data_IF_184605861637
#
_entry.id   IF_184605861637
#
_cell.length_a   1.000
_cell.length_b   1.000
_cell.length_c   1.000
_cell.angle_alpha   90.00
_cell.angle_beta   90.00
_cell.angle_gamma   90.00
#
_symmetry.space_group_name_H-M   'P 1'
#
loop_
_entity.id
_entity.type
_entity.pdbx_description
1 polymer ?
#
# COMPACT_ATOMS: atom_id res chain seq x y z
N UNK A 1 9.45 12.33 -40.53
CA UNK A 1 8.26 12.97 -39.62
C UNK A 1 7.86 11.45 -39.08
N UNK A 2 8.50 11.87 -37.56
CA UNK A 2 8.01 10.71 -36.44
C UNK A 2 6.82 11.06 -35.89
N UNK A 3 6.35 9.73 -35.98
CA UNK A 3 4.64 10.01 -35.60
C UNK A 3 4.98 9.99 -34.08
N UNK A 4 3.96 11.05 -33.48
CA UNK A 4 3.99 11.33 -32.22
C UNK A 4 4.05 10.27 -31.66
N UNK A 5 4.70 10.23 -30.42
CA UNK A 5 4.80 8.90 -29.74
C UNK A 5 3.13 8.98 -28.67
N UNK A 6 2.63 7.50 -29.10
CA UNK A 6 0.98 7.56 -27.77
C UNK A 6 1.97 8.07 -26.41
N UNK A 7 1.10 8.69 -26.19
CA UNK A 7 1.26 8.80 -24.44
C UNK A 7 0.50 7.50 -23.82
N UNK A 8 1.36 7.27 -22.90
CA UNK A 8 0.71 5.99 -22.34
C UNK A 8 -0.12 6.73 -20.76
N UNK A 9 -1.08 5.99 -20.77
CA UNK A 9 -2.39 5.89 -19.95
C UNK A 9 -1.29 6.12 -18.66
N UNK A 10 -1.81 7.27 -17.63
CA UNK A 10 -1.65 7.03 -16.27
C UNK A 10 -2.50 6.72 -15.35
N UNK A 11 -2.23 5.80 -14.52
CA UNK A 11 -3.24 5.42 -13.52
C UNK A 11 -2.81 5.86 -11.78
N UNK A 12 -3.53 5.82 -11.06
CA UNK A 12 -3.46 6.39 -9.56
C UNK A 12 -3.96 5.61 -8.87
N UNK A 13 -3.85 5.11 -7.71
CA UNK A 13 -4.38 4.29 -6.66
C UNK A 13 -3.09 4.87 -5.07
N UNK A 14 -3.97 4.29 -4.42
CA UNK A 14 -3.09 4.30 -3.07
C UNK A 14 -2.90 2.90 -2.80
N UNK A 15 -2.25 2.50 -1.58
CA UNK A 15 -1.61 1.09 -0.82
C UNK A 15 -1.52 1.65 0.77
N UNK A 16 -1.92 1.04 1.38
CA UNK A 16 -1.65 0.93 2.93
C UNK A 16 -0.91 -0.06 3.52
N UNK A 17 -0.16 0.37 4.14
CA UNK A 17 1.10 -0.77 5.35
C UNK A 17 0.42 -0.23 6.69
N UNK A 18 -0.42 -1.40 7.07
CA UNK A 18 -1.32 -1.43 8.30
C UNK A 18 -0.39 -2.66 9.02
N UNK A 19 0.69 -2.22 10.17
CA UNK A 19 1.38 -2.89 10.84
C UNK A 19 0.59 -3.17 12.43
N UNK A 20 1.17 -4.26 13.18
CA UNK A 20 0.27 -3.99 14.68
C UNK A 20 1.47 -3.89 15.35
N UNK A 21 0.98 -3.98 16.47
CA UNK A 21 2.17 -4.04 17.60
C UNK A 21 3.04 -5.56 17.70
N UNK A 22 2.66 -6.18 16.93
CA UNK A 22 3.56 -7.48 17.76
C UNK A 22 4.48 -7.73 15.48
N UNK A 23 4.49 -6.88 15.02
CA UNK A 23 5.26 -6.85 13.68
C UNK A 23 4.54 -7.94 13.15
N UNK A 24 3.27 -7.29 12.88
CA UNK A 24 2.46 -7.84 11.50
C UNK A 24 2.30 -7.39 10.24
N UNK A 25 1.98 -7.27 9.18
CA UNK A 25 1.33 -6.46 8.13
C UNK A 25 0.11 -7.44 7.76
N UNK A 26 -1.04 -5.91 7.78
CA UNK A 26 -1.88 -6.94 6.49
C UNK A 26 -2.09 -7.10 5.35
N UNK A 27 -2.34 -8.32 4.69
CA UNK A 27 -2.27 -8.52 3.11
C UNK A 27 -3.27 -8.47 2.45
N UNK A 28 -3.52 -8.55 1.77
CA UNK A 28 -4.96 -8.64 1.20
C UNK A 28 -4.62 -9.59 -0.61
N UNK A 29 -5.60 -10.64 -0.56
CA UNK A 29 -5.42 -11.66 -2.09
C UNK A 29 -6.13 -10.61 -2.56
N UNK A 30 -5.48 -10.60 -4.42
CA UNK A 30 -6.48 -9.94 -5.61
C UNK A 30 -7.49 -10.58 -5.53
N UNK A 31 -8.64 -10.36 -6.10
CA UNK A 31 -9.52 -11.65 -6.89
C UNK A 31 -9.00 -12.22 -8.16
N UNK A 32 -9.05 -13.23 -7.81
CA UNK A 32 -8.71 -14.21 -8.86
C UNK A 32 -8.18 -14.12 -10.32
N UNK A 33 -9.14 -13.20 -10.91
CA UNK A 33 -9.02 -12.15 -12.25
C UNK A 33 -8.67 -11.44 -12.36
N UNK A 34 -8.30 -10.69 -13.53
CA UNK A 34 -7.63 -9.35 -13.78
C UNK A 34 -6.11 -9.47 -13.59
N UNK A 35 -5.60 -8.20 -13.30
CA UNK A 35 -4.04 -7.78 -13.47
C UNK A 35 -3.86 -8.37 -11.88
N UNK A 36 -3.06 -8.81 -12.32
CA UNK A 36 -1.81 -9.50 -10.94
C UNK A 36 -2.86 -10.12 -10.71
N UNK A 37 -3.77 -11.27 -10.86
CA UNK A 37 -4.86 -12.21 -9.91
C UNK A 37 -4.66 -12.82 -9.02
N UNK A 38 -4.60 -13.33 -8.24
CA UNK A 38 -4.65 -14.30 -7.06
C UNK A 38 -3.38 -13.66 -6.31
N UNK A 39 -2.33 -12.49 -6.90
CA UNK A 39 -1.32 -12.57 -5.94
C UNK A 39 -1.71 -11.56 -4.59
N UNK A 40 -0.86 -11.42 -3.98
CA UNK A 40 -1.10 -10.61 -2.58
C UNK A 40 -0.90 -9.43 -2.51
N UNK A 41 -1.33 -8.36 -2.22
CA UNK A 41 -0.97 -7.11 -2.17
C UNK A 41 -0.97 -6.38 -0.18
N UNK A 42 -0.94 -5.30 -0.49
CA UNK A 42 -1.35 -4.24 0.46
C UNK A 42 -2.16 -4.16 0.19
N UNK A 43 -3.29 -3.88 1.29
CA UNK A 43 -4.27 -3.01 1.00
C UNK A 43 -4.64 -2.17 0.35
N UNK A 44 -5.34 -1.60 -0.74
CA UNK A 44 -5.18 -0.29 -1.64
C UNK A 44 -6.73 -0.14 -2.09
N UNK A 45 -7.01 1.03 -2.89
CA UNK A 45 -7.80 1.52 -3.50
C UNK A 45 -7.95 0.87 -4.91
N UNK A 46 -8.65 1.17 -5.65
CA UNK A 46 -8.95 0.89 -7.06
C UNK A 46 -8.01 1.77 -7.99
N UNK A 47 -7.35 1.42 -9.03
CA UNK A 47 -5.76 2.18 -10.10
C UNK A 47 -7.13 2.92 -11.16
N UNK A 48 -7.46 4.06 -10.81
CA UNK A 48 -7.75 5.20 -12.29
C UNK A 48 -7.18 6.27 -12.44
N UNK A 49 -7.13 6.81 -14.03
CA UNK A 49 -6.96 7.48 -14.43
C UNK A 49 -6.85 9.12 -13.45
N UNK A 50 -8.06 9.30 -12.62
CA UNK A 50 -8.34 10.28 -11.96
C UNK A 50 -7.24 10.19 -10.90
N UNK A 51 -6.15 11.15 -10.08
CA UNK A 51 -5.91 11.07 -8.93
C UNK A 51 -6.57 11.36 -7.79
N UNK A 52 -5.77 10.61 -6.22
CA UNK A 52 -6.89 10.15 -5.22
C UNK A 52 -6.38 11.09 -4.24
N UNK A 53 -6.95 12.32 -4.27
CA UNK A 53 -6.46 13.39 -2.74
C UNK A 53 -7.11 12.37 -1.69
N UNK A 54 -5.61 13.40 -0.91
CA UNK A 54 -5.37 12.43 0.54
C UNK A 54 -6.70 12.41 1.51
N UNK A 55 -7.61 13.36 1.38
CA UNK A 55 -9.33 12.43 2.17
C UNK A 55 -9.85 11.58 1.45
N UNK A 56 -9.68 11.10 -0.13
CA UNK A 56 -10.43 10.53 -0.24
C UNK A 56 -9.68 8.93 -0.49
N UNK A 57 -8.30 8.78 -0.95
CA UNK A 57 -7.92 7.81 -0.11
C UNK A 57 -7.69 7.47 0.86
N UNK A 58 -7.71 8.21 1.87
CA UNK A 58 -7.78 7.66 3.28
C UNK A 58 -9.02 7.50 3.82
N UNK A 59 -10.27 7.80 3.43
CA UNK A 59 -11.72 7.25 3.23
C UNK A 59 -11.57 6.01 2.98
N UNK A 60 -10.48 5.56 1.96
CA UNK A 60 -10.42 4.23 1.49
C UNK A 60 -9.32 3.04 2.38
N UNK A 61 -8.91 3.45 3.08
CA UNK A 61 -8.24 2.95 4.43
C UNK A 61 -8.45 1.47 4.85
N UNK A 62 -7.93 0.76 5.47
CA UNK A 62 -8.41 -0.52 5.97
C UNK A 62 -9.41 -0.43 7.25
N UNK A 63 -8.79 0.45 8.13
CA UNK A 63 -9.26 1.02 9.09
C UNK A 63 -8.80 2.10 10.08
N UNK A 64 -9.41 2.78 10.41
CA UNK A 64 -8.88 4.02 11.23
C UNK A 64 -7.50 3.76 12.03
N UNK A 65 -6.76 4.80 11.57
CA UNK A 65 -5.21 4.90 12.07
C UNK A 65 -4.33 6.13 11.87
N UNK A 66 -3.39 6.20 12.68
CA UNK A 66 -3.02 7.99 12.23
C UNK A 66 -1.74 7.59 10.90
N UNK A 67 -2.35 7.31 9.73
CA UNK A 67 -1.85 7.24 8.88
C UNK A 67 -0.89 8.62 8.01
N UNK A 68 0.34 7.73 8.07
CA UNK A 68 1.41 9.42 6.98
C UNK A 68 1.74 8.35 5.73
N UNK A 69 1.73 9.61 4.94
CA UNK A 69 2.25 9.50 3.29
C UNK A 69 4.40 9.38 3.72
N UNK A 70 4.12 8.45 3.24
CA UNK A 70 5.57 7.87 2.86
C UNK A 70 6.11 8.00 1.70
N UNK A 71 5.27 7.95 0.69
CA UNK A 71 6.22 8.44 -0.63
C UNK A 71 5.43 7.95 -1.64
N UNK A 72 5.97 8.01 -2.62
CA UNK A 72 5.34 7.50 -4.26
C UNK A 72 6.00 6.52 -4.76
N UNK A 73 4.97 5.39 -5.30
CA UNK A 73 5.94 4.41 -5.63
C UNK A 73 5.45 4.43 -7.75
N UNK A 74 6.41 4.17 -8.09
CA UNK A 74 6.40 4.16 -9.89
C UNK A 74 6.09 3.10 -10.73
N UNK A 75 5.21 2.47 -10.88
CA UNK A 75 5.52 1.12 -11.92
C UNK A 75 5.02 1.20 -13.53
N UNK A 76 5.89 0.72 -14.17
CA UNK A 76 5.40 0.88 -15.54
C UNK A 76 4.95 -0.76 -15.82
N UNK A 77 3.83 -0.38 -16.36
CA UNK A 77 2.96 -2.08 -16.90
C UNK A 77 3.06 -1.12 -18.76
N UNK A 78 2.89 -2.02 -19.59
CA UNK A 78 3.06 -2.35 -21.09
C UNK A 78 1.94 -1.32 -21.55
N UNK A 79 0.69 -1.31 -20.77
CA UNK A 79 -0.13 -0.08 -21.43
C UNK A 79 -0.51 0.70 -20.30
N UNK A 80 0.32 1.46 -19.21
CA UNK A 80 -0.09 2.45 -18.27
C UNK A 80 0.85 2.18 -17.46
N UNK A 81 1.10 3.70 -17.11
CA UNK A 81 2.17 4.13 -15.49
C UNK A 81 1.48 3.98 -14.59
N UNK A 82 1.79 3.72 -13.59
CA UNK A 82 0.73 3.18 -12.47
C UNK A 82 1.98 3.95 -11.51
N UNK A 83 1.14 5.24 -10.73
CA UNK A 83 1.37 6.38 -9.70
C UNK A 83 0.80 5.71 -8.47
N UNK A 84 1.40 4.81 -6.90
CA UNK A 84 0.47 4.75 -6.16
C UNK A 84 1.24 5.96 -4.66
N UNK A 85 0.24 6.56 -4.37
CA UNK A 85 0.29 7.19 -2.84
C UNK A 85 0.51 5.96 -1.82
N UNK A 86 1.55 5.90 -0.88
CA UNK A 86 1.76 5.03 0.06
C UNK A 86 1.86 5.59 1.43
N UNK A 87 0.86 5.53 2.17
CA UNK A 87 0.52 5.69 3.32
C UNK A 87 0.63 4.03 4.30
N UNK A 88 1.52 4.80 5.60
CA UNK A 88 1.97 3.42 7.11
C UNK A 88 1.46 4.10 8.45
N UNK A 89 1.12 3.39 8.98
CA UNK A 89 0.13 3.58 10.00
C UNK A 89 0.74 1.86 11.45
N UNK A 90 1.14 2.18 12.46
CA UNK A 90 1.09 1.31 13.52
C UNK A 90 0.25 1.37 13.94
N UNK A 91 -0.78 0.38 14.73
CA UNK A 91 -1.65 -0.08 15.35
C UNK A 91 -1.65 -1.20 16.65
N UNK A 92 -2.46 -0.77 17.48
CA UNK A 92 -2.07 -2.14 18.50
C UNK A 92 -2.57 -3.09 18.31
N UNK A 93 -3.85 -2.95 17.36
CA UNK A 93 -4.83 -4.47 16.93
C UNK A 93 -5.13 -4.00 15.60
N UNK A 94 -4.91 -4.72 14.55
CA UNK A 94 -5.57 -4.72 13.10
C UNK A 94 -6.81 -5.51 13.36
N UNK A 95 -7.73 -4.15 13.07
CA UNK A 95 -9.04 -4.85 13.03
C UNK A 95 -9.82 -5.32 11.71
N UNK A 96 -9.15 -4.63 10.71
CA UNK A 96 -9.84 -5.00 9.25
C UNK A 96 -9.08 -6.63 9.00
N UNK A 97 -9.99 -7.09 8.29
CA UNK A 97 -9.82 -8.44 7.30
C UNK A 97 -8.76 -8.26 6.15
N UNK A 98 -8.21 -9.66 6.98
CA UNK A 98 -7.47 -10.07 5.74
C UNK A 98 -5.74 -10.93 6.46
N UNK A 99 -5.09 -11.43 5.83
CA UNK A 99 -3.84 -11.96 6.39
C UNK A 99 -2.90 -11.18 7.04
N UNK A 100 -2.40 -11.70 8.12
CA UNK A 100 -1.50 -10.95 8.69
C UNK A 100 -0.45 -11.77 8.74
N UNK A 101 1.13 -11.09 8.37
CA UNK A 101 1.79 -11.63 7.88
C UNK A 101 3.38 -10.90 8.94
N UNK A 102 4.06 -12.11 9.40
CA UNK A 102 4.93 -11.60 10.30
C UNK A 102 5.83 -10.78 9.08
N UNK A 103 6.43 -9.79 9.79
CA UNK A 103 7.67 -9.21 9.06
C UNK A 103 9.03 -9.61 8.65
N UNK A 104 9.25 -10.82 9.04
CA UNK A 104 10.10 -11.46 9.03
C UNK A 104 9.53 -12.60 7.51
N UNK A 105 8.63 -12.78 7.32
CA UNK A 105 7.93 -13.53 6.24
C UNK A 105 7.82 -13.00 5.05
N UNK A 106 7.83 -11.49 4.74
CA UNK A 106 7.60 -10.37 4.15
C UNK A 106 8.13 -10.53 2.59
N UNK A 107 9.56 -11.24 2.72
CA UNK A 107 10.31 -11.49 1.92
C UNK A 107 9.79 -12.63 0.94
N UNK A 108 9.64 -13.69 1.78
CA UNK A 108 8.94 -14.58 1.30
C UNK A 108 7.52 -14.78 0.78
N UNK A 109 6.66 -13.83 1.10
CA UNK A 109 5.06 -13.38 0.49
C UNK A 109 5.82 -13.23 -1.33
N UNK A 110 4.36 -13.68 -1.68
CA UNK A 110 4.35 -13.78 -3.58
C UNK A 110 3.71 -12.31 -3.51
N UNK A 111 4.46 -11.40 -3.56
CA UNK A 111 4.53 -10.05 -3.81
C UNK A 111 4.76 -9.61 -5.34
N UNK A 112 3.98 -9.40 -5.78
CA UNK A 112 4.40 -8.46 -7.52
C UNK A 112 5.31 -7.39 -7.07
N UNK A 113 6.12 -7.19 -8.36
CA UNK A 113 7.18 -6.39 -8.13
C UNK A 113 6.89 -4.98 -7.47
N UNK A 114 5.44 -4.42 -8.50
CA UNK A 114 5.00 -3.55 -7.78
C UNK A 114 4.51 -2.78 -6.26
N UNK A 115 3.99 -3.73 -5.12
CA UNK A 115 3.94 -4.45 -4.31
C UNK A 115 5.60 -4.00 -3.26
N UNK A 116 6.39 -5.12 -4.13
CA UNK A 116 7.68 -5.03 -3.43
C UNK A 116 8.52 -3.71 -3.02
N UNK A 117 7.73 -2.58 -4.66
CA UNK A 117 7.84 -1.31 -4.33
C UNK A 117 7.24 -0.50 -3.08
N UNK A 118 6.30 -0.69 -2.95
CA UNK A 118 5.56 -0.32 -2.04
C UNK A 118 6.56 -0.11 -0.67
N UNK A 119 6.53 -1.54 -0.76
CA UNK A 119 7.29 -2.30 0.81
C UNK A 119 8.74 -1.15 0.92
N UNK A 120 9.67 -1.15 0.16
CA UNK A 120 10.69 -0.67 0.09
C UNK A 120 10.52 0.78 0.49
N UNK A 121 9.50 1.30 0.02
CA UNK A 121 9.43 2.64 0.35
C UNK A 121 8.85 2.83 1.91
N UNK A 122 8.35 2.28 2.16
CA UNK A 122 7.94 2.19 3.72
C UNK A 122 9.18 1.82 4.69
N UNK A 123 10.07 0.48 4.05
CA UNK A 123 10.97 0.73 5.22
C UNK A 123 12.57 1.49 5.04
N UNK A 124 12.40 2.21 4.00
CA UNK A 124 13.13 3.20 3.75
C UNK A 124 13.18 4.45 5.11
N UNK A 125 11.52 4.34 4.97
CA UNK A 125 10.90 5.85 5.81
C UNK A 125 11.56 5.38 7.55
N UNK A 126 12.33 6.22 7.97
CA UNK A 126 13.51 5.95 8.99
C UNK A 126 12.67 5.93 10.19
N UNK A 127 11.08 6.53 10.66
CA UNK A 127 10.42 5.94 11.54
C UNK A 127 9.07 6.42 11.84
N UNK A 128 8.39 5.26 11.75
CA UNK A 128 6.89 5.19 11.63
C UNK A 128 6.69 5.35 13.36
N UNK A 129 5.48 6.30 13.77
CA UNK A 129 5.33 6.68 14.59
C UNK A 129 5.14 5.43 15.55
N UNK A 130 5.17 5.06 16.85
CA UNK A 130 4.80 4.05 17.38
C UNK A 130 3.69 4.50 17.91
N UNK A 131 2.11 3.35 17.76
CA UNK A 131 0.78 3.10 17.95
C UNK A 131 0.64 3.90 18.87
N UNK A 132 -0.39 4.92 18.83
CA UNK A 132 -0.56 5.59 20.33
C UNK A 132 -1.19 4.56 21.18
N UNK A 133 -0.33 4.56 22.05
CA UNK A 133 -0.77 4.13 23.59
C UNK A 133 -0.86 4.73 24.40
N UNK A 134 -2.23 4.94 24.94
CA UNK A 134 -2.52 5.85 25.67
C UNK A 134 -1.72 5.94 27.13
N UNK A 135 -0.75 6.77 27.64
CA UNK A 135 0.26 6.00 28.87
C UNK A 135 -0.03 5.78 29.83
N UNK A 136 0.10 4.28 30.30
CA UNK A 136 -1.32 3.32 31.37
C UNK A 136 -0.59 4.38 32.26
N UNK A 137 -1.75 4.46 33.15
CA UNK A 137 -1.69 5.75 34.45
C UNK A 137 0.04 4.76 35.41
N UNK A 138 0.42 5.59 35.91
CA UNK A 138 1.33 5.15 36.51
C UNK A 138 0.07 4.81 37.93
#
# INVERSE_FOLDING_TARGET
MKAAKKRRTVRHGAHFWLEDANGHILLLRRPPTGLLGGMLELPGTDWRERPWPATEALAAAPQDADWIHVGVALHGFTHFELVLDVYAARVGKVSADGMLVPLAALDGAALPSVMQRCVRLVRAFSSLPLPHVNPVPA
#
